data_IF_373795140534
#
_entry.id   IF_373795140534
#
_cell.length_a   1.000
_cell.length_b   1.000
_cell.length_c   1.000
_cell.angle_alpha   90.00
_cell.angle_beta   90.00
_cell.angle_gamma   90.00
#
_symmetry.space_group_name_H-M   'P 1'
#
loop_
_entity.id
_entity.type
_entity.pdbx_description
1 polymer ?
#
# COMPACT_ATOMS: atom_id res chain seq x y z
N UNK A 1 25.89 -20.56 -32.70
CA UNK A 1 25.03 -19.68 -32.17
C UNK A 1 25.03 -19.69 -30.72
N UNK A 2 25.10 -18.80 -29.93
CA UNK A 2 24.73 -19.09 -28.69
C UNK A 2 23.70 -18.99 -28.26
N UNK A 3 22.85 -19.80 -28.17
CA UNK A 3 21.67 -19.31 -27.23
C UNK A 3 21.50 -18.56 -26.32
N UNK A 4 20.95 -17.40 -25.63
CA UNK A 4 20.95 -16.94 -24.17
C UNK A 4 20.13 -17.35 -23.69
N UNK A 5 20.64 -18.25 -22.91
CA UNK A 5 19.74 -18.69 -21.56
C UNK A 5 19.22 -17.59 -20.92
N UNK A 6 17.48 -18.08 -20.89
CA UNK A 6 16.80 -17.37 -19.99
C UNK A 6 17.72 -17.74 -18.33
N UNK A 7 17.23 -16.28 -18.00
CA UNK A 7 18.04 -16.51 -16.33
C UNK A 7 16.57 -17.29 -15.66
N UNK A 8 16.83 -17.95 -14.77
CA UNK A 8 16.31 -19.16 -14.02
C UNK A 8 14.84 -17.99 -13.20
N UNK A 9 13.80 -18.09 -12.95
CA UNK A 9 12.96 -17.07 -12.24
C UNK A 9 14.14 -16.87 -10.69
N UNK A 10 14.07 -15.60 -10.16
CA UNK A 10 14.30 -15.54 -8.67
C UNK A 10 13.59 -15.95 -8.16
N UNK A 11 13.75 -17.44 -7.47
CA UNK A 11 12.68 -17.64 -6.42
C UNK A 11 13.27 -16.82 -5.24
N UNK A 12 12.24 -16.53 -4.42
CA UNK A 12 11.85 -15.60 -2.92
C UNK A 12 12.81 -16.53 -2.51
N UNK A 13 13.29 -15.52 -1.34
CA UNK A 13 13.94 -16.53 -0.11
C UNK A 13 12.85 -16.98 0.48
N UNK A 14 12.77 -17.93 1.21
CA UNK A 14 12.22 -19.03 1.97
C UNK A 14 11.13 -18.08 2.87
N UNK A 15 11.65 -16.87 3.38
CA UNK A 15 11.23 -16.01 4.28
C UNK A 15 10.10 -15.35 3.61
N UNK A 16 9.84 -14.99 2.65
CA UNK A 16 9.09 -14.55 1.56
C UNK A 16 7.46 -15.30 0.95
N UNK A 17 6.56 -14.79 1.90
CA UNK A 17 5.72 -15.09 1.84
C UNK A 17 4.67 -14.62 1.16
N UNK A 18 4.54 -13.14 0.25
CA UNK A 18 3.72 -12.15 -0.43
C UNK A 18 4.86 -11.17 -0.92
N UNK A 19 4.78 -11.35 -2.51
CA UNK A 19 5.54 -9.85 -3.10
C UNK A 19 4.54 -9.75 -4.17
N UNK A 20 4.89 -7.67 -4.82
CA UNK A 20 4.43 -7.28 -5.77
C UNK A 20 5.00 -8.02 -6.82
N UNK A 21 4.32 -8.19 -7.71
CA UNK A 21 4.37 -8.70 -9.41
C UNK A 21 5.05 -7.69 -9.88
N UNK A 22 6.25 -8.40 -11.04
CA UNK A 22 6.70 -7.53 -12.00
C UNK A 22 5.92 -7.23 -12.99
N UNK A 23 6.11 -5.87 -13.79
CA UNK A 23 5.43 -5.36 -14.71
C UNK A 23 3.94 -4.80 -14.11
N UNK A 24 3.95 -4.71 -13.49
CA UNK A 24 2.67 -4.18 -12.87
C UNK A 24 2.63 -2.70 -13.31
N UNK A 25 1.63 -1.94 -13.43
CA UNK A 25 1.77 -0.99 -13.87
C UNK A 25 1.33 0.09 -12.78
N UNK A 26 2.47 1.30 -12.65
CA UNK A 26 2.44 2.03 -11.76
C UNK A 26 0.81 2.99 -11.21
N UNK A 27 0.08 2.80 -12.47
CA UNK A 27 -1.23 3.31 -11.87
C UNK A 27 -1.87 2.08 -11.02
N UNK A 28 -1.76 1.04 -11.77
CA UNK A 28 -2.27 -0.36 -11.14
C UNK A 28 -2.03 -0.19 -9.71
N UNK A 29 -0.62 -0.01 -9.24
CA UNK A 29 -0.10 -0.20 -7.70
C UNK A 29 -0.77 0.97 -7.09
N UNK A 30 -0.64 2.09 -7.50
CA UNK A 30 -1.02 3.70 -6.80
C UNK A 30 -2.78 3.71 -6.79
N UNK A 31 -3.61 2.65 -7.36
CA UNK A 31 -4.96 2.07 -6.94
C UNK A 31 -5.07 1.38 -6.16
N UNK A 32 -4.32 0.39 -6.07
CA UNK A 32 -4.10 -0.59 -4.94
C UNK A 32 -3.66 -0.20 -3.73
N UNK A 33 -2.28 0.95 -3.90
CA UNK A 33 -2.03 1.52 -2.53
C UNK A 33 -3.40 2.26 -2.14
N UNK A 34 -4.14 3.05 -2.61
CA UNK A 34 -4.83 3.97 -2.38
C UNK A 34 -6.18 3.31 -1.59
N UNK A 35 -6.52 1.96 -2.04
CA UNK A 35 -7.92 1.02 -1.21
C UNK A 35 -7.23 0.90 -0.16
N UNK A 36 -6.02 0.20 -0.07
CA UNK A 36 -5.48 -0.54 0.93
C UNK A 36 -4.93 1.11 1.82
N UNK A 37 -4.76 2.34 1.65
CA UNK A 37 -4.75 2.80 2.77
C UNK A 37 -6.12 3.27 3.27
N UNK A 38 -7.13 3.23 2.24
CA UNK A 38 -9.04 3.37 2.29
C UNK A 38 -9.06 2.30 3.71
N UNK A 39 -8.21 1.22 3.38
CA UNK A 39 -8.90 0.23 4.46
C UNK A 39 -8.73 0.28 5.52
N UNK A 40 -7.06 0.68 5.64
CA UNK A 40 -6.54 0.76 6.73
C UNK A 40 -6.90 2.01 7.56
N UNK A 41 -7.40 2.96 7.04
CA UNK A 41 -8.35 4.43 7.52
C UNK A 41 -9.68 4.08 8.52
N UNK A 42 -10.09 3.16 7.42
CA UNK A 42 -11.52 2.37 8.49
C UNK A 42 -11.29 1.55 9.48
N UNK A 43 -10.35 0.64 9.48
CA UNK A 43 -9.48 -0.02 10.22
C UNK A 43 -9.41 0.82 11.28
N UNK A 44 -8.61 1.90 11.20
CA UNK A 44 -7.65 2.45 12.63
C UNK A 44 -9.30 3.49 12.87
N UNK A 45 -10.31 3.91 11.77
CA UNK A 45 -11.29 4.76 12.98
C UNK A 45 -11.98 3.31 14.16
N UNK A 46 -12.15 2.72 12.86
CA UNK A 46 -13.42 1.44 14.28
C UNK A 46 -12.48 1.07 15.21
N UNK A 47 -11.42 0.50 15.51
CA UNK A 47 -10.25 0.42 16.13
C UNK A 47 -10.40 1.61 17.04
N UNK A 48 -10.13 3.04 16.83
CA UNK A 48 -10.51 4.04 17.65
C UNK A 48 -11.26 4.16 18.50
N UNK A 49 -12.85 3.46 18.17
CA UNK A 49 -13.67 3.73 19.29
C UNK A 49 -13.85 2.44 20.14
N UNK A 50 -12.82 1.27 20.00
CA UNK A 50 -12.90 0.78 21.14
C UNK A 50 -11.63 0.87 22.28
N UNK A 51 -11.23 2.33 22.20
CA UNK A 51 -10.46 2.94 23.25
C UNK A 51 -10.87 3.99 23.74
N UNK A 52 -9.93 4.32 24.75
CA UNK A 52 -10.16 5.53 25.29
C UNK A 52 -8.97 6.57 25.88
N UNK A 53 -9.15 8.11 26.31
CA UNK A 53 -8.19 8.98 26.53
C UNK A 53 -7.18 9.07 25.45
N UNK A 54 -5.92 9.10 25.91
CA UNK A 54 -4.56 8.95 25.09
C UNK A 54 -4.26 8.49 23.87
N UNK A 55 -5.07 6.85 24.25
CA UNK A 55 -5.23 5.80 23.18
C UNK A 55 -5.59 6.27 22.29
N UNK A 56 -7.24 6.38 22.50
CA UNK A 56 -7.92 6.49 21.24
C UNK A 56 -7.05 8.42 20.42
N UNK A 57 -7.15 9.21 21.35
CA UNK A 57 -6.21 10.09 20.47
C UNK A 57 -4.62 9.84 19.57
N UNK A 58 -4.16 8.77 19.75
CA UNK A 58 -3.10 8.47 19.43
C UNK A 58 -3.51 7.74 18.37
N UNK A 59 -4.58 6.62 17.99
CA UNK A 59 -5.22 6.01 17.29
C UNK A 59 -5.75 7.12 15.76
N UNK A 60 -6.37 8.18 16.18
CA UNK A 60 -7.16 9.12 15.51
C UNK A 60 -5.84 9.69 14.66
N UNK A 61 -4.74 9.80 15.78
CA UNK A 61 -3.34 10.28 14.72
C UNK A 61 -3.00 9.80 13.93
N UNK A 62 -2.86 8.47 13.82
CA UNK A 62 -2.56 7.03 12.90
C UNK A 62 -3.31 7.69 11.73
N UNK A 63 -4.66 7.41 11.95
CA UNK A 63 -5.72 7.57 11.11
C UNK A 63 -5.93 8.84 10.16
N UNK A 64 -5.27 9.76 10.80
CA UNK A 64 -4.71 11.30 10.01
C UNK A 64 -3.90 11.24 8.85
N UNK A 65 -2.77 10.80 9.75
CA UNK A 65 -1.56 10.07 8.68
C UNK A 65 -1.55 9.40 7.73
N UNK A 66 -2.64 8.45 7.89
CA UNK A 66 -2.91 7.39 6.97
C UNK A 66 -3.86 7.85 5.68
N UNK A 67 -4.34 8.66 6.18
CA UNK A 67 -5.42 10.11 5.21
C UNK A 67 -4.51 10.68 4.47
N UNK A 68 -3.55 11.28 5.05
CA UNK A 68 -3.01 12.38 4.39
C UNK A 68 -1.73 11.30 3.40
N UNK A 69 -1.40 10.26 4.08
CA UNK A 69 -1.08 9.46 2.62
C UNK A 69 -1.63 8.97 1.80
N UNK A 70 -2.94 8.77 1.54
CA UNK A 70 -3.91 8.20 0.66
C UNK A 70 -3.88 10.02 -0.40
N UNK A 71 -4.54 10.72 0.01
CA UNK A 71 -4.22 11.86 -0.37
C UNK A 71 -3.18 12.29 -1.25
N UNK A 72 -2.22 12.12 -0.98
CA UNK A 72 -0.64 12.00 -1.73
C UNK A 72 -0.99 11.01 -3.31
N UNK A 73 -1.02 9.67 -2.68
CA UNK A 73 -1.02 8.61 -3.22
C UNK A 73 -2.16 8.91 -4.82
N UNK A 74 -2.99 9.69 -4.44
CA UNK A 74 -4.14 10.06 -5.13
C UNK A 74 -4.17 10.96 -5.97
N UNK A 75 -3.02 12.24 -5.04
CA UNK A 75 -2.73 13.01 -6.11
C UNK A 75 -1.46 12.46 -7.43
N UNK A 76 -0.76 11.57 -7.17
CA UNK A 76 0.27 11.03 -8.06
C UNK A 76 -0.67 10.14 -9.00
N UNK A 77 -1.65 9.22 -8.72
CA UNK A 77 -2.50 9.01 -9.63
C UNK A 77 -3.37 9.83 -10.05
N UNK A 78 -3.63 11.03 -10.33
CA UNK A 78 -4.33 11.89 -10.67
C UNK A 78 -3.47 12.66 -12.04
N UNK A 79 -2.36 12.88 -11.56
CA UNK A 79 -1.55 13.36 -12.07
C UNK A 79 -0.78 12.50 -13.48
N UNK A 80 -0.84 11.06 -13.16
CA UNK A 80 -0.78 10.16 -14.41
C UNK A 80 -1.68 9.63 -15.20
N UNK A 81 -2.95 10.08 -14.91
CA UNK A 81 -4.04 9.78 -15.49
C UNK A 81 -4.46 11.46 -16.77
N UNK A 82 -3.54 12.25 -16.54
CA UNK A 82 -3.47 13.27 -17.39
C UNK A 82 -2.78 13.56 -18.55
#
# INVERSE_FOLDING_TARGET
MIKPTPNPPIDPAPSVLFTVKNGISTQDLLVNLSESLASAHALTCDFAFELDGSRREGALGIAQLIEVSRLLAERVLADIER
#
